data_IF_760903788740
#
_entry.id   IF_760903788740
#
_cell.length_a   1.000
_cell.length_b   1.000
_cell.length_c   1.000
_cell.angle_alpha   90.00
_cell.angle_beta   90.00
_cell.angle_gamma   90.00
#
_symmetry.space_group_name_H-M   'P 1'
#
loop_
_entity.id
_entity.type
_entity.pdbx_description
1 polymer ?
#
# COMPACT_ATOMS: atom_id res chain seq x y z
N UNK A 1 -15.07 4.20 14.29
CA UNK A 1 -14.58 3.05 13.18
C UNK A 1 -13.34 2.87 13.67
N UNK A 2 -12.60 1.46 13.86
CA UNK A 2 -10.72 1.87 14.07
C UNK A 2 -10.29 2.52 12.78
N UNK A 3 -9.55 3.22 13.25
CA UNK A 3 -9.42 4.16 12.44
C UNK A 3 -8.20 3.64 11.35
N UNK A 4 -8.39 3.79 10.17
CA UNK A 4 -8.29 3.64 8.72
C UNK A 4 -6.63 3.34 8.77
N UNK A 5 -6.08 4.15 9.19
CA UNK A 5 -4.80 4.31 9.85
C UNK A 5 -4.22 3.53 10.67
N UNK A 6 -4.80 3.54 11.82
CA UNK A 6 -4.40 1.97 12.80
C UNK A 6 -4.13 0.70 12.35
N UNK A 7 -5.53 0.84 10.84
CA UNK A 7 -5.62 -0.59 10.96
C UNK A 7 -4.74 -1.02 9.38
N UNK A 8 -4.25 0.12 8.39
CA UNK A 8 -3.17 -0.15 7.77
C UNK A 8 -1.65 -0.29 8.54
N UNK A 9 -1.44 0.22 9.58
CA UNK A 9 -0.49 0.11 10.76
C UNK A 9 -0.12 -1.09 11.24
N UNK A 10 -0.92 -1.61 11.23
CA UNK A 10 -1.34 -3.00 12.02
C UNK A 10 -0.65 -3.89 10.98
N UNK A 11 -1.73 -4.06 9.72
CA UNK A 11 -1.27 -4.53 8.68
C UNK A 11 0.21 -4.86 8.40
N UNK A 12 1.09 -3.37 7.99
CA UNK A 12 2.06 -3.21 8.35
C UNK A 12 2.75 -3.63 8.66
N UNK A 13 3.19 -3.78 10.21
CA UNK A 13 3.57 -4.47 11.42
C UNK A 13 3.68 -5.73 11.23
N UNK A 14 2.08 -6.43 10.92
CA UNK A 14 1.98 -7.78 10.69
C UNK A 14 2.91 -8.27 9.16
N UNK A 15 3.40 -7.43 8.59
CA UNK A 15 3.97 -7.82 7.25
C UNK A 15 5.09 -7.93 7.55
N UNK A 16 5.41 -6.96 8.34
CA UNK A 16 6.99 -6.34 8.67
C UNK A 16 7.90 -8.08 9.32
N UNK A 17 6.44 -8.12 10.26
CA UNK A 17 6.81 -9.39 11.10
C UNK A 17 7.15 -11.03 10.22
N UNK A 18 7.16 -11.02 9.09
CA UNK A 18 6.87 -12.12 8.57
C UNK A 18 8.12 -12.19 7.99
N UNK A 19 8.40 -13.66 7.89
CA UNK A 19 10.16 -14.16 6.99
C UNK A 19 10.18 -13.98 6.39
N UNK A 20 9.58 -13.95 5.42
CA UNK A 20 9.54 -13.51 3.45
C UNK A 20 10.11 -11.80 3.52
N UNK A 21 9.46 -11.10 4.66
CA UNK A 21 9.78 -10.17 4.34
C UNK A 21 10.74 -9.18 5.14
N UNK A 22 11.44 -10.18 6.27
CA UNK A 22 12.62 -9.65 7.30
C UNK A 22 13.94 -10.40 6.11
N UNK A 23 13.92 -11.57 5.39
CA UNK A 23 14.74 -11.96 4.30
C UNK A 23 15.14 -11.06 3.30
N UNK A 24 14.51 -9.43 3.28
CA UNK A 24 14.23 -8.77 2.32
C UNK A 24 14.57 -7.39 2.66
N UNK A 25 15.85 -7.00 2.37
CA UNK A 25 16.09 -5.45 3.14
C UNK A 25 14.70 -4.30 2.33
N UNK A 26 14.78 -4.85 1.26
CA UNK A 26 14.17 -3.18 0.63
C UNK A 26 12.80 -3.41 0.84
N UNK A 27 12.04 -4.57 1.04
CA UNK A 27 10.73 -4.99 1.57
C UNK A 27 10.40 -4.36 2.95
N UNK A 28 11.74 -4.83 3.59
CA UNK A 28 11.74 -3.46 4.85
C UNK A 28 11.87 -2.37 4.85
N UNK A 29 12.62 -2.23 3.81
CA UNK A 29 12.62 -0.52 3.58
C UNK A 29 11.28 0.21 3.57
N UNK A 30 10.71 -0.55 2.45
CA UNK A 30 9.10 0.23 1.89
C UNK A 30 8.23 0.25 3.13
N UNK A 31 8.40 -0.97 3.47
CA UNK A 31 7.27 -1.12 4.92
C UNK A 31 7.42 0.09 6.05
N UNK A 32 8.55 0.61 6.09
CA UNK A 32 9.28 1.08 6.87
C UNK A 32 9.18 2.65 6.63
N UNK A 33 9.36 3.06 5.54
CA UNK A 33 9.61 4.33 4.87
C UNK A 33 7.24 4.86 5.08
N UNK A 34 6.91 3.74 4.42
CA UNK A 34 5.64 4.14 4.32
C UNK A 34 4.86 3.86 5.98
N UNK A 35 4.98 3.46 6.40
CA UNK A 35 4.95 3.32 8.42
C UNK A 35 4.87 4.70 9.07
N UNK A 36 6.35 4.90 8.78
CA UNK A 36 6.57 6.17 9.15
C UNK A 36 6.01 7.44 8.56
N UNK A 37 5.24 7.40 6.99
CA UNK A 37 4.95 8.44 6.69
C UNK A 37 3.18 8.81 6.87
N UNK A 38 2.82 7.49 7.34
CA UNK A 38 1.29 7.12 8.07
C UNK A 38 1.48 7.82 9.53
N UNK A 39 2.67 7.59 10.28
CA UNK A 39 3.01 7.89 11.89
C UNK A 39 2.95 9.59 11.67
N UNK A 40 3.81 10.08 10.73
CA UNK A 40 3.95 11.60 10.49
C UNK A 40 2.53 12.72 10.58
N UNK A 41 2.14 12.21 9.72
CA UNK A 41 0.50 12.92 9.46
C UNK A 41 -0.84 12.59 10.01
N UNK A 42 -1.70 13.48 10.73
CA UNK A 42 -2.95 13.61 11.07
C UNK A 42 -3.74 13.85 10.09
N UNK A 43 -3.69 14.31 8.97
CA UNK A 43 -4.74 14.48 8.30
C UNK A 43 -5.43 13.66 7.00
N UNK A 44 -6.30 13.56 6.64
CA UNK A 44 -6.69 12.59 5.63
C UNK A 44 -5.89 12.89 4.51
N UNK A 45 -5.01 13.98 4.23
CA UNK A 45 -4.43 14.67 3.04
C UNK A 45 -2.84 13.31 3.48
N UNK A 46 -1.90 13.29 4.45
CA UNK A 46 -1.18 12.58 4.57
C UNK A 46 -1.54 10.93 4.66
N UNK A 47 -2.26 10.97 4.99
CA UNK A 47 -2.85 8.82 5.00
C UNK A 47 -3.35 8.88 3.33
N UNK A 48 -3.96 9.55 2.74
CA UNK A 48 -3.89 9.51 0.72
C UNK A 48 -2.79 9.52 0.03
N UNK A 49 -1.65 10.08 0.68
CA UNK A 49 -0.68 10.68 0.28
C UNK A 49 0.17 9.11 0.77
N UNK A 50 -0.16 8.27 1.46
CA UNK A 50 1.09 7.71 2.10
C UNK A 50 0.17 6.05 1.13
N UNK A 51 -1.12 6.03 1.17
CA UNK A 51 -1.26 4.82 0.35
C UNK A 51 -1.33 5.14 -0.90
N UNK A 52 -1.19 5.87 -1.39
CA UNK A 52 -1.18 6.13 -2.83
C UNK A 52 0.54 5.66 -3.26
N UNK A 53 1.54 6.29 -2.16
CA UNK A 53 2.87 5.91 -2.65
C UNK A 53 3.28 4.06 -2.11
N UNK A 54 2.03 3.65 -1.28
CA UNK A 54 2.73 2.50 -0.59
C UNK A 54 2.18 1.55 -1.67
N UNK A 55 0.86 1.85 -2.23
CA UNK A 55 0.35 1.04 -3.59
C UNK A 55 1.37 0.97 -4.77
N UNK A 56 1.44 2.19 -5.24
CA UNK A 56 3.24 2.27 -6.29
C UNK A 56 4.00 1.65 -5.80
N UNK A 57 4.51 1.43 -4.81
CA UNK A 57 5.97 1.10 -4.25
C UNK A 57 6.04 -0.69 -4.16
N UNK A 58 4.88 -1.01 -3.85
CA UNK A 58 4.45 -2.55 -4.17
C UNK A 58 4.14 -2.48 -5.85
N UNK A 59 3.49 -2.11 -5.83
CA UNK A 59 3.48 -2.46 -7.82
C UNK A 59 4.56 -2.62 -8.43
N UNK A 60 5.02 -1.93 -7.96
CA UNK A 60 7.44 -1.24 -9.05
C UNK A 60 7.84 -2.60 -8.23
N UNK A 61 7.54 -3.13 -7.16
CA UNK A 61 8.24 -3.97 -6.61
C UNK A 61 7.83 -5.21 -7.40
N UNK A 62 6.71 -5.91 -7.74
CA UNK A 62 6.14 -6.63 -8.36
C UNK A 62 6.73 -6.93 -9.79
N UNK A 63 6.54 -5.93 -10.19
CA UNK A 63 7.06 -5.32 -12.03
C UNK A 63 8.80 -5.84 -12.19
N UNK A 64 9.44 -5.84 -10.93
CA UNK A 64 11.00 -5.98 -10.83
C UNK A 64 10.79 -7.76 -10.82
N UNK A 65 10.12 -7.93 -9.72
CA UNK A 65 10.41 -9.33 -8.67
C UNK A 65 9.12 -10.50 -9.12
N UNK A 66 8.42 -10.28 -9.85
CA UNK A 66 6.91 -10.98 -9.76
C UNK A 66 6.99 -11.91 -9.11
N UNK A 67 7.22 -11.46 -7.95
CA UNK A 67 6.67 -12.11 -6.58
C UNK A 67 6.19 -11.43 -5.71
N UNK A 68 5.27 -11.98 -4.74
CA UNK A 68 5.02 -11.02 -3.85
C UNK A 68 4.58 -11.57 -2.69
N UNK A 69 5.08 -11.51 -1.38
CA UNK A 69 4.59 -11.78 -0.51
C UNK A 69 3.26 -11.73 0.01
N UNK A 70 2.78 -12.70 0.36
CA UNK A 70 1.21 -12.68 0.97
C UNK A 70 0.48 -11.67 1.63
N UNK A 71 1.48 -10.92 2.95
CA UNK A 71 1.31 -9.69 3.43
C UNK A 71 1.49 -8.30 2.71
N UNK A 72 2.03 -8.12 1.81
CA UNK A 72 2.18 -7.08 0.41
C UNK A 72 1.07 -6.86 -0.30
N UNK A 73 0.06 -8.27 -0.47
CA UNK A 73 -1.21 -8.53 -0.97
C UNK A 73 -2.32 -8.24 -0.08
N UNK A 74 -2.12 -8.42 0.76
CA UNK A 74 -3.29 -7.98 2.20
C UNK A 74 -3.20 -6.41 1.97
N UNK A 75 -1.80 -6.11 1.82
CA UNK A 75 -1.96 -4.22 2.68
C UNK A 75 -2.31 -4.30 0.97
N UNK A 76 -2.40 -4.03 -0.25
CA UNK A 76 -2.52 -3.80 -1.07
C UNK A 76 -4.25 -3.72 -1.35
N UNK A 77 -4.78 -5.19 -1.14
CA UNK A 77 -5.94 -5.35 -1.26
C UNK A 77 -6.88 -4.64 -0.18
N UNK A 78 -6.47 -4.24 0.84
CA UNK A 78 -6.96 -3.43 1.54
C UNK A 78 -6.95 -1.74 1.43
N UNK A 79 -5.88 -1.51 0.81
CA UNK A 79 -6.21 0.02 -0.10
C UNK A 79 -6.46 0.01 -0.79
N UNK A 80 -7.17 -1.14 -1.55
CA UNK A 80 -7.65 -1.15 -2.59
C UNK A 80 -9.54 -1.10 -2.31
N UNK A 81 -9.97 -1.63 -1.26
CA UNK A 81 -10.81 -1.49 -0.86
C UNK A 81 -11.34 -0.18 -0.48
N UNK A 82 -10.27 0.53 0.60
CA UNK A 82 -10.74 1.27 1.24
C UNK A 82 -10.56 2.69 0.19
N UNK A 83 -9.69 2.74 -1.17
CA UNK A 83 -10.12 3.56 -2.20
C UNK A 83 -11.12 3.22 -2.86
N UNK A 84 -11.95 2.37 -3.04
CA UNK A 84 -13.18 1.89 -3.52
C UNK A 84 -13.84 2.14 -2.61
N UNK A 85 -14.20 2.25 -1.65
CA UNK A 85 -15.31 2.64 -0.53
C UNK A 85 -14.95 4.39 -0.56
N UNK A 86 -14.02 5.03 -1.08
CA UNK A 86 -13.56 6.07 -0.71
C UNK A 86 -13.54 7.06 -2.50
N UNK A 87 -14.71 5.54 -3.16
CA UNK A 87 -15.06 6.07 -4.69
C UNK A 87 -16.52 7.32 -4.91
N UNK A 88 -16.44 7.81 -4.01
CA UNK A 88 -17.34 8.86 -3.33
C UNK A 88 -16.72 10.06 -3.70
N UNK A 89 -14.93 9.96 -3.34
CA UNK A 89 -14.65 10.82 -3.54
C UNK A 89 -13.39 10.53 -4.59
N UNK A 90 -13.32 9.83 -5.93
CA UNK A 90 -12.67 9.04 -6.73
C UNK A 90 -12.04 9.79 -7.49
N UNK A 91 -12.32 11.49 -7.65
CA UNK A 91 -11.70 11.68 -8.34
C UNK A 91 -10.12 12.07 -8.07
N UNK A 92 -9.98 12.57 -6.74
CA UNK A 92 -8.84 12.98 -5.96
C UNK A 92 -7.63 11.48 -6.33
N UNK A 93 -8.07 10.77 -5.73
CA UNK A 93 -7.31 9.36 -6.10
C UNK A 93 -7.15 9.20 -7.42
N UNK A 94 -8.16 9.10 -8.51
CA UNK A 94 -7.49 8.55 -9.68
C UNK A 94 -6.80 9.60 -9.78
N UNK A 95 -6.51 11.12 -9.87
CA UNK A 95 -5.83 12.07 -10.23
C UNK A 95 -4.03 11.90 -9.73
N UNK A 96 -4.00 11.49 -8.31
CA UNK A 96 -3.03 10.93 -7.69
C UNK A 96 -2.75 9.67 -8.17
N UNK A 97 -3.10 8.55 -8.51
CA UNK A 97 -3.04 7.49 -9.25
C UNK A 97 -2.26 7.73 -10.49
N UNK A 98 -2.76 8.00 -11.43
CA UNK A 98 -2.44 9.13 -12.75
C UNK A 98 -0.85 9.86 -12.77
N UNK A 99 -1.18 10.68 -11.84
CA UNK A 99 0.17 11.73 -11.67
C UNK A 99 1.23 10.45 -10.96
N UNK A 100 1.06 9.40 -10.37
CA UNK A 100 2.05 8.43 -9.60
C UNK A 100 2.73 7.65 -10.90
N UNK A 101 1.86 7.79 -12.31
CA UNK A 101 2.02 6.37 -13.46
C UNK A 101 0.94 5.32 -13.04
N UNK A 102 0.45 4.85 -11.86
CA UNK A 102 -0.59 4.31 -11.68
C UNK A 102 -1.57 4.36 -12.52
N UNK A 103 -1.56 4.24 -13.97
CA UNK A 103 -2.81 4.13 -14.69
C UNK A 103 -3.69 2.99 -14.19
N UNK A 104 -4.98 2.73 -14.13
CA UNK A 104 -6.06 2.02 -13.76
C UNK A 104 -5.27 0.43 -14.44
N UNK A 105 -4.56 -0.15 -13.68
CA UNK A 105 -4.08 -1.66 -14.14
C UNK A 105 -4.58 -2.39 -13.55
N UNK A 106 -5.52 -3.22 -13.80
CA UNK A 106 -6.06 -5.03 -12.96
C UNK A 106 -4.42 -6.04 -13.00
N UNK A 107 -3.89 -5.36 -11.30
CA UNK A 107 -3.54 -6.24 -10.91
C UNK A 107 -3.51 -7.27 -10.86
N UNK A 108 -3.85 -8.49 -11.66
CA UNK A 108 -4.27 -9.80 -11.20
C UNK A 108 -2.58 -10.41 -10.54
N UNK A 109 -2.76 -10.66 -9.56
CA UNK A 109 -1.84 -11.38 -8.44
C UNK A 109 -1.72 -12.78 -8.78
N UNK A 110 -0.93 -13.45 -9.80
CA UNK A 110 -0.73 -14.68 -9.99
C UNK A 110 -0.87 -15.21 -8.99
N UNK A 111 -2.13 -16.71 -9.31
CA UNK A 111 -2.96 -17.75 -8.74
C UNK A 111 -1.83 -18.85 -8.38
N UNK A 112 -1.45 -19.35 -7.07
CA UNK A 112 -0.98 -20.64 -6.74
C UNK A 112 -1.40 -20.75 -5.62
#
# INVERSE_FOLDING_TARGET
>A
MPDKRETLLDLLSKAYSSPTIKAQADLQALIKINAKKLDEGDDDKAYVTAVTQLSHDISKYYLIHHTMPKGLVDIFNFIKKDVAISEVDAARYRKQALAAGLGAMPIVWGGH
#
